data_IF_820733202751
#
_entry.id   IF_820733202751
#
_cell.length_a   1.000
_cell.length_b   1.000
_cell.length_c   1.000
_cell.angle_alpha   90.00
_cell.angle_beta   90.00
_cell.angle_gamma   90.00
#
_symmetry.space_group_name_H-M   'P 1'
#
loop_
_entity.id
_entity.type
_entity.pdbx_description
1 polymer ?
#
# COMPACT_ATOMS: atom_id res chain seq x y z
N UNK A 1 -29.96 14.82 7.65
CA UNK A 1 -29.34 14.13 7.37
C UNK A 1 -27.50 14.13 6.68
N UNK A 2 -26.25 14.38 7.53
CA UNK A 2 -25.29 14.53 6.91
C UNK A 2 -24.51 13.60 6.98
N UNK A 3 -24.15 13.00 5.77
CA UNK A 3 -23.19 11.97 4.98
C UNK A 3 -22.46 10.98 6.42
N UNK A 4 -21.44 12.36 7.53
CA UNK A 4 -20.83 11.63 8.01
C UNK A 4 -21.49 10.79 9.38
N UNK A 5 -22.42 11.11 10.00
CA UNK A 5 -23.45 10.24 10.87
C UNK A 5 -23.15 8.39 10.78
N UNK A 6 -23.42 8.41 9.46
CA UNK A 6 -23.58 6.90 9.03
C UNK A 6 -22.22 6.07 8.93
N UNK A 7 -21.33 6.90 8.75
CA UNK A 7 -19.89 5.98 9.24
C UNK A 7 -19.59 5.81 10.81
N UNK A 8 -19.78 6.73 11.51
CA UNK A 8 -19.78 6.94 12.71
C UNK A 8 -20.55 5.51 13.61
N UNK A 9 -21.39 5.28 12.63
CA UNK A 9 -22.52 4.66 13.22
C UNK A 9 -22.49 2.65 12.55
N UNK A 10 -20.96 2.82 11.78
CA UNK A 10 -20.62 1.60 10.84
C UNK A 10 -19.35 1.11 11.90
N UNK A 11 -18.97 1.96 12.01
CA UNK A 11 -17.36 1.50 13.33
C UNK A 11 -18.23 0.99 14.60
N UNK A 12 -19.07 1.75 15.50
CA UNK A 12 -19.44 1.24 16.61
C UNK A 12 -20.67 -0.03 16.31
N UNK A 13 -21.50 -0.09 15.32
CA UNK A 13 -21.94 -1.28 14.97
C UNK A 13 -21.18 -2.39 14.80
N UNK A 14 -20.01 -2.57 14.16
CA UNK A 14 -18.72 -3.38 14.37
C UNK A 14 -18.27 -4.06 15.64
N UNK A 15 -18.07 -3.06 16.16
CA UNK A 15 -17.42 -3.00 17.47
C UNK A 15 -18.57 -3.82 18.40
N UNK A 16 -19.71 -3.24 18.28
CA UNK A 16 -20.89 -4.18 19.17
C UNK A 16 -21.42 -5.28 19.17
N UNK A 17 -21.01 -5.40 17.52
CA UNK A 17 -21.44 -7.33 17.13
C UNK A 17 -19.96 -7.76 17.20
N UNK A 18 -19.23 -7.04 17.82
CA UNK A 18 -17.99 -8.21 18.50
C UNK A 18 -16.62 -7.62 18.03
N UNK A 19 -16.21 -7.44 17.13
CA UNK A 19 -15.28 -6.70 16.67
C UNK A 19 -14.40 -6.55 17.64
N UNK A 20 -12.91 -7.10 17.65
CA UNK A 20 -11.93 -6.93 18.57
C UNK A 20 -11.62 -5.41 18.33
N UNK A 21 -11.60 -4.90 16.92
CA UNK A 21 -10.99 -3.88 16.88
C UNK A 21 -10.91 -3.29 15.06
N UNK A 22 -10.38 -2.11 14.63
CA UNK A 22 -10.83 -1.76 13.68
C UNK A 22 -10.09 -0.95 13.19
N UNK A 23 -9.35 -0.88 11.88
CA UNK A 23 -8.42 -0.17 10.82
C UNK A 23 -9.52 0.68 10.43
N UNK A 24 -9.92 2.00 10.14
CA UNK A 24 -10.29 2.64 9.50
C UNK A 24 -9.27 4.12 8.46
N UNK A 25 -9.73 4.92 7.83
CA UNK A 25 -9.61 5.92 6.87
C UNK A 25 -10.43 6.82 7.46
N UNK A 26 -9.57 8.13 7.98
CA UNK A 26 -10.16 9.23 8.43
C UNK A 26 -11.03 10.18 7.32
N UNK A 27 -10.50 9.67 5.99
CA UNK A 27 -10.84 10.68 4.64
C UNK A 27 -9.92 9.87 3.45
N UNK A 28 -10.51 10.02 2.52
CA UNK A 28 -9.96 9.39 1.17
C UNK A 28 -8.39 9.45 0.50
N UNK A 29 -8.16 8.41 0.59
CA UNK A 29 -6.79 7.85 0.30
C UNK A 29 -6.69 7.46 -1.18
N UNK A 30 -5.77 7.90 -1.97
CA UNK A 30 -5.11 7.13 -2.88
C UNK A 30 -5.25 5.44 -2.94
N UNK A 31 -5.76 4.52 -4.22
CA UNK A 31 -5.96 3.43 -4.04
C UNK A 31 -4.40 2.84 -4.23
N UNK A 32 -3.91 3.24 -4.80
CA UNK A 32 -2.10 2.57 -4.32
C UNK A 32 -1.20 3.04 -3.42
N UNK A 33 -1.65 3.99 -2.74
CA UNK A 33 -0.90 4.32 -1.57
C UNK A 33 -1.84 3.38 -0.40
N UNK A 34 -2.64 3.55 -0.33
CA UNK A 34 -3.19 2.60 0.25
C UNK A 34 -3.20 0.93 0.33
N UNK A 35 -3.03 0.05 -0.99
CA UNK A 35 -2.56 -0.94 -1.87
C UNK A 35 -1.47 -1.31 -0.67
N UNK A 36 -0.07 -0.47 -0.96
CA UNK A 36 1.12 -0.67 -0.26
C UNK A 36 0.95 -0.31 1.00
N UNK A 37 0.39 0.53 1.83
CA UNK A 37 0.57 0.89 3.05
C UNK A 37 0.08 -0.79 3.87
N UNK A 38 -1.16 -1.26 3.30
CA UNK A 38 -1.39 -2.44 3.68
C UNK A 38 -0.75 -3.79 3.64
N UNK A 39 -0.22 -3.89 2.53
CA UNK A 39 0.45 -4.33 2.22
C UNK A 39 1.80 -5.13 3.04
N UNK A 40 2.80 -3.59 3.31
CA UNK A 40 3.42 -3.08 4.52
C UNK A 40 2.81 -4.12 5.79
N UNK A 41 1.79 -3.60 5.94
CA UNK A 41 0.88 -3.86 7.34
C UNK A 41 0.45 -5.32 7.58
N UNK A 42 0.19 -6.42 6.62
CA UNK A 42 -0.22 -7.50 6.27
C UNK A 42 0.71 -8.36 6.75
N UNK A 43 2.43 -7.64 5.74
CA UNK A 43 3.74 -8.22 5.95
C UNK A 43 4.21 -8.42 7.45
N UNK A 44 4.03 -7.35 8.05
CA UNK A 44 4.29 -7.36 9.81
C UNK A 44 3.27 -7.80 10.28
N UNK A 45 2.25 -8.22 10.03
CA UNK A 45 1.64 -8.97 11.30
C UNK A 45 1.96 -10.10 11.35
N UNK A 46 2.39 -10.69 12.79
CA UNK A 46 2.33 -12.24 13.28
C UNK A 46 1.53 -13.44 12.73
N UNK A 47 1.18 -14.18 11.39
CA UNK A 47 -0.34 -14.70 11.46
C UNK A 47 -0.39 -15.90 12.50
N UNK A 48 1.23 -16.25 13.04
CA UNK A 48 0.59 -17.53 14.43
C UNK A 48 0.45 -16.60 15.93
N UNK A 49 0.77 -15.32 15.75
CA UNK A 49 0.33 -14.62 17.18
C UNK A 49 -0.67 -14.15 17.64
N UNK A 50 -0.61 -14.45 18.70
CA UNK A 50 -2.39 -13.28 19.47
C UNK A 50 -2.14 -12.13 19.27
N UNK A 51 -3.03 -11.41 18.03
CA UNK A 51 -2.69 -9.88 17.90
C UNK A 51 -3.63 -9.24 18.58
N UNK A 52 -2.51 -8.65 19.54
CA UNK A 52 -3.08 -7.52 20.36
C UNK A 52 -2.87 -5.79 20.12
N UNK A 53 -3.81 -5.06 20.27
CA UNK A 53 -4.64 -3.90 19.58
C UNK A 53 -3.18 -2.67 19.59
N UNK A 54 -2.30 -3.55 20.82
CA UNK A 54 -1.25 -2.36 20.74
C UNK A 54 -0.12 -2.36 19.78
N UNK A 55 0.05 -4.35 19.61
CA UNK A 55 0.92 -4.36 18.62
C UNK A 55 0.05 -4.30 16.71
N UNK A 56 -1.13 -4.62 16.50
CA UNK A 56 -1.89 -3.84 15.46
C UNK A 56 -1.27 -2.03 15.51
N UNK A 57 -1.46 -1.87 16.29
CA UNK A 57 -1.40 -0.03 16.13
C UNK A 57 0.26 0.64 16.00
N UNK A 58 1.12 -0.72 16.33
CA UNK A 58 2.57 -0.26 15.91
C UNK A 58 3.10 -0.82 14.78
N UNK A 59 2.32 -2.18 14.38
CA UNK A 59 2.40 -2.61 13.08
C UNK A 59 2.23 -1.47 12.13
N UNK A 60 0.87 -0.94 12.34
CA UNK A 60 0.67 0.20 11.52
C UNK A 60 1.24 1.15 11.03
N UNK A 61 1.25 1.74 12.40
CA UNK A 61 2.63 3.36 12.39
C UNK A 61 3.66 2.86 11.74
N UNK A 62 4.29 1.47 11.75
CA UNK A 62 5.62 0.74 10.61
C UNK A 62 5.50 0.85 9.85
N UNK A 63 4.31 0.49 8.82
CA UNK A 63 3.44 0.39 7.72
C UNK A 63 3.49 1.99 7.02
N UNK A 64 3.09 2.78 8.03
CA UNK A 64 2.89 4.38 7.52
C UNK A 64 4.15 4.88 7.41
N UNK A 65 5.07 4.73 8.40
CA UNK A 65 6.50 5.25 8.04
C UNK A 65 7.15 4.86 7.02
N UNK A 66 7.17 3.29 6.62
CA UNK A 66 7.59 2.92 5.32
C UNK A 66 7.12 3.21 3.87
N UNK A 67 5.59 3.62 4.14
CA UNK A 67 5.27 4.75 2.92
C UNK A 67 5.49 5.68 2.82
N UNK A 68 5.80 6.69 3.72
CA UNK A 68 6.05 8.26 3.75
C UNK A 68 7.55 8.07 3.34
N UNK A 69 8.08 6.84 4.00
CA UNK A 69 10.04 6.78 3.69
C UNK A 69 10.34 6.35 2.39
N UNK A 70 9.66 5.43 2.08
CA UNK A 70 9.94 4.77 0.55
C UNK A 70 10.31 5.97 -0.76
N UNK A 71 11.47 5.34 -0.86
CA UNK A 71 12.18 6.21 -2.26
C UNK A 71 11.44 5.43 -3.26
N UNK A 72 11.63 6.30 -4.77
CA UNK A 72 11.29 5.41 -6.02
C UNK A 72 11.99 4.16 -5.90
N UNK A 73 13.54 3.99 -5.92
CA UNK A 73 14.68 2.83 -5.59
C UNK A 73 13.07 1.55 -4.72
N UNK A 74 13.39 1.71 -3.57
CA UNK A 74 12.26 1.00 -2.44
C UNK A 74 10.58 0.42 -3.34
N UNK A 75 10.10 1.41 -4.26
CA UNK A 75 8.88 1.29 -4.97
C UNK A 75 9.33 0.21 -6.02
N UNK A 76 10.28 0.22 -6.62
CA UNK A 76 10.74 -0.62 -7.89
C UNK A 76 11.09 -1.77 -7.04
N UNK A 77 12.05 -2.33 -6.26
CA UNK A 77 12.18 -3.34 -5.78
C UNK A 77 10.82 -4.03 -4.83
N UNK A 78 10.01 -3.14 -4.58
CA UNK A 78 8.93 -3.97 -3.36
C UNK A 78 8.11 -4.34 -4.87
N UNK A 79 7.96 -3.63 -6.10
CA UNK A 79 7.16 -3.72 -7.33
C UNK A 79 8.13 -4.66 -8.34
N UNK A 80 8.99 -5.05 -8.22
CA UNK A 80 9.45 -6.42 -9.02
C UNK A 80 9.35 -7.74 -8.05
N UNK A 81 9.01 -7.49 -6.70
CA UNK A 81 8.47 -8.33 -5.70
C UNK A 81 7.04 -8.86 -6.14
N UNK A 82 6.34 -7.56 -6.24
CA UNK A 82 4.93 -8.04 -6.57
C UNK A 82 4.71 -8.55 -7.80
N UNK A 83 5.72 -8.38 -8.61
CA UNK A 83 5.47 -9.04 -10.19
C UNK A 83 6.03 -10.30 -10.49
N UNK A 84 7.12 -10.72 -9.63
CA UNK A 84 7.13 -11.92 -9.27
C UNK A 84 6.34 -12.68 -8.68
N UNK A 85 5.59 -12.67 -7.50
CA UNK A 85 4.33 -13.03 -6.77
C UNK A 85 3.20 -13.52 -7.79
N UNK A 86 2.76 -12.69 -8.69
CA UNK A 86 2.05 -13.34 -10.57
C UNK A 86 0.44 -12.36 -9.72
N UNK A 87 -0.55 -13.20 -9.90
CA UNK A 87 -1.80 -13.25 -10.24
C UNK A 87 -1.90 -11.46 -10.12
N UNK A 88 -2.65 -11.18 -9.32
CA UNK A 88 -3.43 -9.94 -9.10
C UNK A 88 -1.95 -8.94 -8.25
N UNK A 89 -1.55 -9.27 -7.78
CA UNK A 89 -0.46 -8.62 -7.19
C UNK A 89 0.62 -8.32 -8.01
N UNK A 90 0.79 -8.75 -9.39
CA UNK A 90 1.46 -8.10 -10.92
C UNK A 90 1.17 -7.19 -11.10
N UNK A 91 -0.31 -6.68 -10.80
CA UNK A 91 -1.03 -5.81 -11.58
C UNK A 91 -0.82 -4.63 -10.40
N UNK A 92 -0.86 -4.52 -9.25
CA UNK A 92 -0.11 -3.83 -8.33
C UNK A 92 1.69 -3.63 -8.55
N UNK A 93 1.94 -4.69 -8.60
CA UNK A 93 3.70 -4.28 -9.46
C UNK A 93 3.89 -3.73 -10.16
N UNK A 94 3.47 -3.45 -11.16
CA UNK A 94 3.34 -2.85 -12.57
C UNK A 94 2.73 -1.44 -12.28
N UNK A 95 1.90 -1.44 -11.50
CA UNK A 95 1.70 0.38 -10.70
C UNK A 95 2.34 1.09 -9.85
N UNK A 96 3.29 0.26 -9.09
CA UNK A 96 4.01 0.39 -8.07
C UNK A 96 5.89 0.40 -8.94
N UNK A 97 5.63 0.13 -9.84
CA UNK A 97 7.25 0.45 -10.74
C UNK A 97 6.99 1.68 -11.85
N UNK A 98 5.77 2.00 -12.53
CA UNK A 98 5.38 2.69 -13.36
C UNK A 98 5.41 4.43 -12.44
N UNK A 99 4.44 4.40 -11.34
CA UNK A 99 4.61 5.67 -10.35
C UNK A 99 6.39 5.63 -10.03
N UNK A 100 6.75 4.73 -9.83
CA UNK A 100 8.02 5.09 -8.96
C UNK A 100 9.01 5.85 -10.42
N UNK A 101 8.89 4.87 -11.54
CA UNK A 101 9.32 5.70 -12.76
C UNK A 101 8.73 7.27 -13.32
N UNK A 102 7.69 7.55 -13.14
CA UNK A 102 7.05 8.63 -13.38
C UNK A 102 7.61 9.91 -12.43
N UNK A 103 7.66 9.21 -10.87
CA UNK A 103 8.03 10.29 -9.96
C UNK A 103 9.69 10.75 -10.27
N UNK A 104 10.56 9.50 -10.80
CA UNK A 104 12.11 9.92 -10.79
C UNK A 104 12.10 10.76 -12.32
N UNK A 105 11.47 10.59 -12.97
CA UNK A 105 11.41 11.67 -14.40
C UNK A 105 11.62 10.78 -15.40
N UNK A 106 11.39 9.37 -14.98
CA UNK A 106 12.01 8.43 -16.39
C UNK A 106 10.81 7.66 -17.07
N UNK A 107 10.23 8.99 -17.93
CA UNK A 107 9.06 8.92 -18.91
C UNK A 107 9.07 7.53 -19.75
N UNK A 108 10.20 7.04 -20.59
CA UNK A 108 10.03 5.91 -21.13
C UNK A 108 10.09 4.68 -20.62
N UNK A 109 10.32 4.57 -19.38
CA UNK A 109 10.33 3.38 -18.57
C UNK A 109 8.62 3.41 -17.63
N UNK A 110 8.21 5.12 -17.57
CA UNK A 110 7.09 4.96 -17.07
C UNK A 110 6.44 4.15 -18.13
N UNK A 111 6.29 5.08 -19.49
CA UNK A 111 5.39 4.36 -20.16
C UNK A 111 5.39 2.83 -20.81
N UNK A 112 6.62 2.52 -20.95
CA UNK A 112 6.69 1.07 -20.89
C UNK A 112 6.23 -0.09 -19.79
N UNK A 113 6.28 0.34 -18.80
CA UNK A 113 5.31 -0.22 -17.55
C UNK A 113 3.98 0.12 -17.46
N UNK A 114 3.47 1.06 -17.56
CA UNK A 114 1.87 1.21 -18.17
C UNK A 114 1.42 0.45 -19.04
N UNK A 115 2.04 0.43 -20.46
CA UNK A 115 2.08 -1.17 -21.68
C UNK A 115 1.91 -2.16 -20.55
N UNK A 116 3.13 -2.64 -19.63
CA UNK A 116 3.30 -4.32 -18.88
C UNK A 116 1.60 -4.34 -17.80
N UNK A 117 1.36 -2.91 -17.92
CA UNK A 117 0.06 -3.08 -16.70
C UNK A 117 -1.23 -3.22 -17.74
N UNK A 118 -1.53 -2.31 -18.34
CA UNK A 118 -2.47 -2.79 -19.80
C UNK A 118 -2.58 -3.69 -20.48
N UNK A 119 -1.71 -4.50 -20.91
CA UNK A 119 -1.57 -5.61 -21.02
C UNK A 119 -1.82 -7.31 -19.94
N UNK A 120 -1.83 -6.78 -18.33
CA UNK A 120 -2.07 -7.48 -17.17
C UNK A 120 -3.77 -7.42 -16.77
N UNK A 121 -3.91 -6.21 -17.42
CA UNK A 121 -5.64 -5.99 -16.97
C UNK A 121 -6.30 -7.11 -18.14
N UNK A 122 -5.46 -6.70 -19.25
CA UNK A 122 -6.43 -7.57 -20.91
C UNK A 122 -6.20 -9.27 -20.66
N UNK A 123 -5.35 -9.52 -19.34
CA UNK A 123 -5.43 -11.18 -19.34
C UNK A 123 -4.16 -11.73 -20.15
N UNK A 124 -3.36 -10.44 -20.62
CA UNK A 124 -2.14 -11.08 -21.26
C UNK A 124 -0.66 -11.11 -20.25
N UNK A 125 0.30 -12.35 -20.90
CA UNK A 125 1.15 -12.25 -19.38
C UNK A 125 2.03 -10.92 -20.09
N UNK A 126 2.90 -10.73 -19.19
CA UNK A 126 4.04 -9.81 -19.31
C UNK A 126 5.66 -10.53 -19.88
N UNK A 127 5.97 -9.63 -20.93
CA UNK A 127 7.01 -10.19 -21.71
C UNK A 127 8.11 -11.20 -21.09
N UNK A 128 9.00 -12.17 -21.75
CA UNK A 128 10.34 -12.70 -20.58
C UNK A 128 11.07 -11.84 -20.08
N UNK A 129 11.44 -11.60 -18.74
CA UNK A 129 12.67 -10.87 -18.34
C UNK A 129 11.93 -9.29 -18.05
N UNK A 130 10.75 -9.14 -18.57
CA UNK A 130 10.56 -7.61 -17.96
C UNK A 130 10.74 -6.96 -16.80
N UNK A 131 11.22 -7.89 -15.89
CA UNK A 131 11.59 -7.35 -14.48
C UNK A 131 13.41 -6.80 -14.49
N UNK A 132 13.93 -7.80 -15.11
CA UNK A 132 15.72 -7.81 -15.43
C UNK A 132 15.40 -6.62 -16.30
N UNK A 133 15.34 -6.28 -16.97
CA UNK A 133 15.87 -5.39 -18.47
C UNK A 133 15.36 -4.06 -18.02
N UNK A 134 14.04 -3.69 -17.73
CA UNK A 134 13.71 -2.43 -17.86
C UNK A 134 13.28 -1.51 -15.97
N UNK A 135 14.16 -2.62 -14.89
CA UNK A 135 14.51 -2.09 -13.37
C UNK A 135 15.89 -1.15 -13.38
N UNK A 136 16.46 -0.47 -14.33
CA UNK A 136 17.65 0.56 -13.78
C UNK A 136 17.06 1.53 -13.09
N UNK A 137 17.85 1.61 -11.85
CA UNK A 137 17.34 2.75 -11.04
C UNK A 137 18.56 3.71 -10.68
N UNK A 138 19.22 3.27 -11.29
CA UNK A 138 21.13 4.17 -11.08
C UNK A 138 20.79 5.93 -11.16
N UNK A 139 19.70 6.69 -11.40
CA UNK A 139 19.59 8.31 -11.55
C UNK A 139 19.53 8.11 -10.21
N UNK A 140 20.26 9.32 -9.71
CA UNK A 140 20.28 9.77 -8.30
C UNK A 140 18.82 10.24 -7.86
N UNK A 141 17.74 10.55 -8.44
CA UNK A 141 16.46 11.14 -8.30
C UNK A 141 15.66 9.63 -7.79
N UNK A 142 15.90 7.81 -8.48
CA UNK A 142 15.22 7.24 -7.64
C UNK A 142 15.57 7.03 -5.69
N UNK A 143 16.94 7.85 -5.39
CA UNK A 143 17.34 7.54 -4.16
C UNK A 143 17.00 8.75 -3.43
N UNK A 144 16.42 9.73 -4.25
CA UNK A 144 15.88 11.08 -3.28
C UNK A 144 14.56 11.45 -3.89
N UNK A 145 14.11 10.81 -4.68
CA UNK A 145 12.31 11.56 -4.73
C UNK A 145 11.58 10.30 -3.87
N UNK A 146 10.50 10.64 -2.79
CA UNK A 146 9.71 9.95 -2.24
C UNK A 146 8.37 10.13 -2.76
N UNK A 147 7.37 9.14 -3.27
CA UNK A 147 6.06 9.82 -4.29
C UNK A 147 5.18 9.45 -3.33
N UNK A 148 5.19 9.26 -2.01
CA UNK A 148 4.07 9.12 -0.91
C UNK A 148 4.60 9.66 0.42
N UNK A 149 5.27 10.78 -0.10
CA UNK A 149 5.47 11.79 1.75
C UNK A 149 4.60 12.96 2.27
N UNK A 150 3.73 12.89 1.19
CA UNK A 150 2.27 13.76 0.87
C UNK A 150 1.54 13.52 2.48
N UNK A 151 1.00 13.99 3.46
CA UNK A 151 0.06 13.27 4.47
C UNK A 151 -0.78 12.94 4.01
N UNK A 152 -1.44 13.07 2.91
CA UNK A 152 -2.56 12.80 2.30
C UNK A 152 -2.60 11.02 1.80
N UNK A 153 -1.19 10.50 1.69
CA UNK A 153 -1.13 9.21 1.53
C UNK A 153 -0.91 8.32 2.36
N UNK A 154 -0.90 8.66 3.86
CA UNK A 154 -0.26 8.10 4.48
C UNK A 154 -0.94 7.76 5.73
N UNK A 155 -1.53 9.08 6.41
CA UNK A 155 -2.20 9.30 7.84
C UNK A 155 -3.04 9.46 7.93
N UNK A 156 -3.90 8.85 7.39
CA UNK A 156 -5.19 8.86 6.92
C UNK A 156 -5.58 7.50 8.07
N UNK A 157 -5.47 6.65 8.15
CA UNK A 157 -5.52 5.16 9.18
C UNK A 157 -5.26 5.71 10.38
N UNK A 158 -6.23 4.90 11.14
CA UNK A 158 -6.89 4.75 12.53
C UNK A 158 -6.94 3.85 13.65
N UNK A 159 -6.55 3.25 14.22
CA UNK A 159 -6.96 1.66 14.75
C UNK A 159 -7.86 2.69 16.31
N UNK A 160 -9.03 1.17 15.96
CA UNK A 160 -9.91 1.64 17.09
C UNK A 160 -10.12 -0.29 17.84
N UNK A 161 -9.84 -0.10 19.07
CA UNK A 161 -10.55 -0.74 20.08
C UNK A 161 -11.95 -1.41 20.60
N UNK A 162 -11.96 -2.02 20.69
CA UNK A 162 -13.39 -2.45 21.96
C UNK A 162 -12.87 -2.16 23.35
N UNK A 163 -13.51 -1.38 23.90
CA UNK A 163 -12.60 -1.26 25.64
C UNK A 163 -12.79 -2.70 26.28
N UNK A 164 -11.55 -3.37 27.08
CA UNK A 164 -12.24 -4.59 27.32
C UNK A 164 -13.63 -4.74 28.63
N UNK A 165 -14.80 -5.09 28.48
CA UNK A 165 -15.42 -5.36 29.34
C UNK A 165 -15.49 -5.64 30.93
N UNK A 166 -14.75 -4.55 31.48
CA UNK A 166 -14.57 -4.33 32.87
C UNK A 166 -15.03 -6.16 33.51
N UNK A 167 -13.73 -6.60 33.96
CA UNK A 167 -13.50 -7.82 34.52
C UNK A 167 -14.11 -7.53 36.04
#
# INVERSE_FOLDING_TARGET
MRDGDELVGLGRTLLAAGASGLVTAIRPVPDLATALLMGWFYDGLDPAGQLGLAQVGTVLGQAQRQLRGASAADLVERGVHLVAAGGDQAVLGCRTIAVAHRTAGEMEAFVTWQRHLSRLVEGQPLPAGATSRHVSTSAPAYRTVRPFAGLADWVSFTVYGAAPAGT
#
